data_IF_567024694758
#
_entry.id   IF_567024694758
#
_cell.length_a   1.000
_cell.length_b   1.000
_cell.length_c   1.000
_cell.angle_alpha   90.00
_cell.angle_beta   90.00
_cell.angle_gamma   90.00
#
_symmetry.space_group_name_H-M   'P 1'
#
loop_
_entity.id
_entity.type
_entity.pdbx_description
1 polymer ?
#
# COMPACT_ATOMS: atom_id res chain seq x y z
N UNK A 1 21.98 -7.43 31.03
CA UNK A 1 22.19 -6.72 29.78
C UNK A 1 21.44 -5.49 30.04
N UNK A 2 21.94 -4.09 29.92
CA UNK A 2 21.08 -2.56 29.74
C UNK A 2 21.15 -2.43 28.43
N UNK A 3 19.97 -1.73 28.22
CA UNK A 3 19.80 -0.71 27.02
C UNK A 3 20.76 0.64 27.28
N UNK A 4 21.29 1.20 26.26
CA UNK A 4 22.00 2.59 26.80
C UNK A 4 21.70 3.61 25.28
N UNK A 5 21.06 4.74 25.94
CA UNK A 5 20.05 5.39 24.24
C UNK A 5 20.85 6.97 25.57
N UNK A 6 20.27 8.11 24.33
CA UNK A 6 20.42 9.33 24.59
C UNK A 6 21.67 9.65 25.18
N UNK A 7 22.48 9.28 24.55
CA UNK A 7 24.19 10.10 24.81
C UNK A 7 23.85 11.35 24.23
N UNK A 8 23.93 12.64 24.51
CA UNK A 8 23.72 13.86 24.10
C UNK A 8 24.97 14.82 24.67
N UNK A 9 25.45 15.28 24.06
CA UNK A 9 26.63 16.40 24.51
C UNK A 9 26.36 17.95 23.82
N UNK A 10 26.55 19.00 24.75
CA UNK A 10 25.74 20.06 24.42
C UNK A 10 26.88 20.69 23.06
N UNK A 11 26.75 21.46 21.96
CA UNK A 11 27.49 21.62 21.38
C UNK A 11 29.22 22.34 21.45
N UNK A 12 28.96 23.17 22.36
CA UNK A 12 29.96 23.73 22.78
C UNK A 12 30.92 23.25 23.54
N UNK A 13 30.64 21.42 23.92
CA UNK A 13 31.25 20.92 24.87
C UNK A 13 31.96 19.41 23.90
N UNK A 14 31.79 19.46 22.60
CA UNK A 14 31.74 18.13 21.88
C UNK A 14 33.35 17.66 21.69
N UNK A 15 34.15 19.14 21.58
CA UNK A 15 35.37 18.68 21.60
C UNK A 15 36.80 18.91 22.61
N UNK A 16 35.72 18.82 23.86
CA UNK A 16 36.59 18.69 24.90
C UNK A 16 36.21 16.52 26.08
N UNK A 17 36.05 15.73 24.89
CA UNK A 17 35.88 14.71 25.34
C UNK A 17 35.20 14.24 26.43
N UNK A 18 33.80 14.96 26.55
CA UNK A 18 32.99 14.47 27.69
C UNK A 18 32.33 12.87 27.29
N UNK A 19 31.93 12.93 25.93
CA UNK A 19 31.48 11.69 26.10
C UNK A 19 32.13 10.61 26.23
N UNK A 20 33.71 10.12 26.18
CA UNK A 20 33.75 9.12 26.96
C UNK A 20 34.08 9.18 28.32
N UNK A 21 33.61 10.00 29.14
CA UNK A 21 33.47 10.52 30.36
C UNK A 21 32.42 10.09 30.85
N UNK A 22 30.91 10.58 30.13
CA UNK A 22 29.78 9.99 30.92
C UNK A 22 29.31 8.52 30.27
N UNK A 23 30.29 7.81 29.41
CA UNK A 23 30.50 6.43 28.88
C UNK A 23 30.94 5.16 30.03
N UNK A 24 32.11 6.23 30.55
CA UNK A 24 32.49 5.43 31.62
C UNK A 24 32.14 5.34 32.95
N UNK A 25 31.27 6.34 33.02
CA UNK A 25 30.45 6.86 34.03
C UNK A 25 29.21 5.94 34.04
N UNK A 26 28.33 5.37 33.50
CA UNK A 26 27.54 5.19 32.91
C UNK A 26 28.11 3.26 33.03
N UNK A 27 29.01 2.88 32.58
CA UNK A 27 29.49 1.46 32.74
C UNK A 27 29.76 1.76 33.81
N UNK A 28 30.02 2.43 34.89
CA UNK A 28 30.27 2.16 36.58
C UNK A 28 29.41 1.34 36.99
N UNK A 29 28.07 2.82 36.92
CA UNK A 29 27.16 2.58 37.56
C UNK A 29 26.62 1.08 36.89
N UNK A 30 26.50 0.75 36.17
CA UNK A 30 25.55 -0.36 35.62
C UNK A 30 26.32 -1.76 36.47
N UNK A 31 27.96 -1.52 36.41
CA UNK A 31 28.68 -2.85 36.85
C UNK A 31 28.44 -2.90 38.30
N UNK A 32 27.78 -1.66 38.68
CA UNK A 32 27.62 -1.67 40.90
C UNK A 32 25.94 -2.67 40.83
N UNK A 33 25.37 -2.50 39.36
CA UNK A 33 23.96 -3.40 39.70
C UNK A 33 24.49 -4.79 39.36
N UNK A 34 25.72 -5.36 39.12
CA UNK A 34 25.93 -6.29 38.61
C UNK A 34 25.94 -6.90 36.67
N UNK A 35 25.09 -5.94 36.70
CA UNK A 35 25.20 -6.29 34.57
C UNK A 35 26.58 -5.59 34.21
N UNK A 36 27.16 -6.67 33.30
CA UNK A 36 27.98 -6.38 32.70
C UNK A 36 28.14 -6.32 30.85
N UNK A 37 26.85 -6.38 30.75
CA UNK A 37 26.54 -6.34 29.16
C UNK A 37 25.54 -5.19 28.80
N UNK A 38 25.84 -4.34 27.73
CA UNK A 38 25.07 -3.11 27.32
C UNK A 38 25.10 -3.38 25.75
N UNK A 39 23.64 -2.98 25.03
CA UNK A 39 23.23 -3.02 23.82
C UNK A 39 23.11 -1.43 23.85
N UNK A 40 23.31 -0.94 22.27
CA UNK A 40 23.30 0.58 21.71
C UNK A 40 23.26 0.40 20.21
N UNK A 41 22.22 1.30 20.20
CA UNK A 41 22.23 1.91 18.40
C UNK A 41 22.65 3.03 18.30
N UNK A 42 23.66 3.00 17.53
CA UNK A 42 23.78 4.58 16.96
C UNK A 42 23.47 4.89 15.48
N UNK A 43 24.02 6.21 14.83
CA UNK A 43 23.31 6.74 13.75
C UNK A 43 24.94 6.99 12.75
N UNK A 44 26.32 6.46 13.44
CA UNK A 44 27.51 6.54 13.32
C UNK A 44 28.22 5.52 13.04
N UNK A 45 29.08 4.76 12.14
CA UNK A 45 29.62 3.25 12.47
C UNK A 45 30.72 3.23 13.43
N UNK A 46 30.89 2.38 13.94
CA UNK A 46 31.66 2.32 15.28
C UNK A 46 32.32 0.79 15.11
N UNK A 47 33.27 0.25 15.55
CA UNK A 47 34.09 -0.78 15.49
C UNK A 47 33.16 -1.85 15.97
N UNK A 48 32.97 -2.95 15.20
CA UNK A 48 32.59 -4.42 15.77
C UNK A 48 31.32 -3.78 15.61
N UNK A 49 30.13 -3.64 14.82
CA UNK A 49 28.83 -3.70 14.40
C UNK A 49 27.96 -5.15 14.64
N UNK A 50 27.49 -5.13 15.43
CA UNK A 50 26.79 -6.56 15.41
C UNK A 50 25.37 -6.57 14.41
N UNK A 51 24.95 -5.75 14.10
CA UNK A 51 24.23 -5.46 12.56
C UNK A 51 24.17 -3.99 12.05
N UNK A 52 23.20 -3.49 10.57
CA UNK A 52 23.81 -2.26 10.31
C UNK A 52 22.61 -2.12 9.39
N UNK A 53 21.77 -1.35 10.25
CA UNK A 53 19.96 -1.25 9.45
C UNK A 53 20.18 -0.44 8.61
N UNK A 54 19.88 -0.10 7.26
CA UNK A 54 20.23 0.99 6.63
C UNK A 54 19.16 2.14 6.45
N UNK A 55 19.36 3.50 7.04
CA UNK A 55 18.02 4.14 6.77
C UNK A 55 17.85 4.47 5.34
N UNK A 56 16.32 4.34 5.25
CA UNK A 56 16.13 4.88 3.82
C UNK A 56 15.99 6.41 3.44
N UNK A 57 16.98 6.78 2.44
CA UNK A 57 17.01 8.08 2.31
C UNK A 57 15.85 8.81 1.37
N UNK A 58 15.43 9.99 1.31
CA UNK A 58 14.19 10.14 0.38
C UNK A 58 14.48 10.02 -0.89
N UNK A 59 15.55 10.34 -0.94
CA UNK A 59 16.20 10.18 -2.98
C UNK A 59 16.07 8.28 -3.34
N UNK A 60 17.21 7.60 -2.36
CA UNK A 60 16.54 6.39 -2.50
C UNK A 60 15.09 5.73 -2.43
N UNK A 61 14.19 6.30 -1.96
CA UNK A 61 13.05 6.39 -1.59
C UNK A 61 12.29 6.71 -2.88
N UNK A 62 12.49 7.65 -3.53
CA UNK A 62 12.26 7.94 -5.02
C UNK A 62 12.55 7.40 -5.81
N UNK A 63 13.64 6.94 -5.94
CA UNK A 63 14.35 5.92 -6.84
C UNK A 63 13.27 4.21 -7.21
N UNK A 64 13.15 4.34 -5.42
CA UNK A 64 12.44 3.16 -5.27
C UNK A 64 10.66 2.70 -5.74
N UNK A 65 10.29 3.97 -5.28
CA UNK A 65 8.97 4.01 -5.93
C UNK A 65 8.64 4.70 -7.01
N UNK A 66 9.87 4.63 -7.99
CA UNK A 66 9.73 5.71 -9.23
C UNK A 66 8.82 4.23 -10.15
N UNK A 67 7.45 4.88 -10.58
CA UNK A 67 6.75 4.53 -11.95
C UNK A 67 7.08 5.00 -13.04
N UNK A 68 6.82 4.23 -14.13
CA UNK A 68 6.78 4.87 -15.50
C UNK A 68 5.87 5.96 -15.82
N UNK A 69 5.99 6.64 -16.88
CA UNK A 69 5.28 7.87 -17.51
C UNK A 69 3.88 7.67 -18.37
N UNK A 70 4.00 6.32 -19.09
CA UNK A 70 3.04 5.93 -19.19
C UNK A 70 2.85 4.39 -19.14
N UNK A 71 1.44 3.81 -19.34
CA UNK A 71 0.94 2.52 -19.69
C UNK A 71 1.34 1.65 -20.10
N UNK A 72 1.72 0.12 -20.18
CA UNK A 72 2.01 -0.58 -21.23
C UNK A 72 1.08 -1.38 -21.33
N UNK A 73 -0.27 -1.39 -20.90
CA UNK A 73 -1.24 -2.59 -21.60
C UNK A 73 -2.06 -1.59 -22.64
N UNK A 74 -1.87 -2.26 -23.99
CA UNK A 74 -2.78 -1.68 -25.11
C UNK A 74 -3.97 -1.48 -24.67
N UNK A 75 -4.68 -0.84 -25.51
CA UNK A 75 -6.20 -0.60 -25.62
C UNK A 75 -7.15 -0.18 -24.04
N UNK A 76 -6.09 0.34 -23.20
CA UNK A 76 -6.56 0.78 -21.77
C UNK A 76 -7.19 2.54 -22.15
N UNK A 77 -8.29 2.27 -21.77
CA UNK A 77 -8.82 3.58 -22.01
C UNK A 77 -9.96 3.91 -20.75
N UNK A 78 -9.95 4.60 -20.09
CA UNK A 78 -11.58 4.99 -19.83
C UNK A 78 -12.42 4.16 -20.12
N UNK A 79 -13.91 3.95 -18.49
CA UNK A 79 -14.76 3.00 -18.85
C UNK A 79 -15.80 4.07 -19.49
N UNK A 80 -16.78 3.46 -20.62
CA UNK A 80 -17.72 4.35 -21.14
C UNK A 80 -19.01 3.85 -20.57
N UNK A 81 -20.68 4.52 -20.59
CA UNK A 81 -21.69 4.12 -20.68
C UNK A 81 -21.78 2.98 -21.56
N UNK A 82 -21.32 2.76 -22.69
CA UNK A 82 -21.24 1.37 -24.05
C UNK A 82 -20.84 0.59 -23.23
N UNK A 83 -20.01 0.39 -22.34
CA UNK A 83 -19.13 -0.58 -21.60
C UNK A 83 -19.74 -1.36 -20.82
N UNK A 84 -20.96 -0.70 -20.06
CA UNK A 84 -21.24 -1.47 -18.37
C UNK A 84 -21.80 -2.80 -18.74
N UNK A 85 -22.87 -3.37 -20.00
CA UNK A 85 -23.04 -4.58 -19.79
C UNK A 85 -21.89 -5.33 -20.29
N UNK A 86 -21.09 -4.85 -20.76
CA UNK A 86 -19.75 -6.26 -20.85
C UNK A 86 -18.99 -6.24 -20.08
N UNK A 87 -18.68 -5.11 -19.24
CA UNK A 87 -18.22 -4.90 -17.52
C UNK A 87 -18.50 -6.00 -16.59
N UNK A 88 -20.16 -5.74 -16.38
CA UNK A 88 -21.12 -6.33 -15.73
C UNK A 88 -21.09 -8.20 -15.93
N UNK A 89 -20.76 -8.49 -17.35
CA UNK A 89 -20.83 -9.60 -17.71
C UNK A 89 -19.36 -10.33 -17.16
N UNK A 90 -18.07 -9.40 -17.48
CA UNK A 90 -17.09 -9.61 -17.15
C UNK A 90 -16.68 -9.81 -15.05
N UNK A 91 -17.39 -8.84 -14.58
CA UNK A 91 -17.79 -8.66 -13.51
C UNK A 91 -18.12 -9.92 -12.64
N UNK A 92 -18.98 -10.15 -12.96
CA UNK A 92 -20.42 -11.49 -12.34
C UNK A 92 -19.39 -12.60 -12.37
N UNK A 93 -19.02 -13.10 -14.07
CA UNK A 93 -18.12 -13.77 -14.38
C UNK A 93 -16.72 -14.09 -13.54
N UNK A 94 -16.19 -13.28 -13.13
CA UNK A 94 -14.99 -13.27 -12.30
C UNK A 94 -15.50 -13.59 -11.02
N UNK A 95 -16.22 -13.04 -10.30
CA UNK A 95 -16.61 -13.09 -9.04
C UNK A 95 -17.52 -14.04 -8.79
N UNK A 96 -17.89 -15.23 -9.24
CA UNK A 96 -18.26 -16.28 -9.30
C UNK A 96 -17.26 -17.56 -8.78
N UNK A 97 -15.80 -17.44 -8.82
CA UNK A 97 -14.82 -18.30 -8.27
C UNK A 97 -14.36 -17.74 -6.74
N UNK A 98 -15.77 -16.68 -6.01
CA UNK A 98 -15.38 -16.32 -4.58
C UNK A 98 -16.49 -17.16 -4.02
N UNK A 99 -16.37 -17.37 -2.46
CA UNK A 99 -17.59 -17.90 -1.35
C UNK A 99 -18.31 -16.57 -1.20
N UNK A 100 -17.63 -15.28 -0.86
CA UNK A 100 -18.99 -14.51 -0.55
C UNK A 100 -18.41 -13.30 -1.70
N UNK A 101 -19.42 -12.96 -2.42
CA UNK A 101 -19.21 -11.70 -3.61
C UNK A 101 -20.51 -10.95 -3.77
N UNK A 102 -20.53 -10.14 -4.36
CA UNK A 102 -21.67 -9.58 -4.65
C UNK A 102 -22.13 -10.27 -6.16
N UNK A 103 -23.25 -9.31 -6.83
CA UNK A 103 -23.70 -10.22 -7.91
C UNK A 103 -24.80 -9.26 -8.23
N UNK A 104 -23.73 -8.33 -9.13
CA UNK A 104 -24.47 -6.85 -9.69
C UNK A 104 -25.52 -7.07 -11.10
N UNK A 105 -26.19 -6.03 -11.16
CA UNK A 105 -27.26 -5.77 -12.21
C UNK A 105 -26.08 -4.43 -12.88
N UNK A 106 -27.22 -4.32 -14.66
CA UNK A 106 -26.26 -3.08 -14.59
C UNK A 106 -26.69 -1.88 -14.72
N UNK A 107 -27.58 -1.78 -13.57
CA UNK A 107 -27.51 -0.62 -12.88
C UNK A 107 -26.53 0.22 -11.45
N UNK A 108 -26.16 -1.24 -10.70
CA UNK A 108 -25.08 -1.83 -9.72
C UNK A 108 -24.14 -1.04 -10.51
N UNK A 109 -23.96 -1.74 -11.41
CA UNK A 109 -22.39 -1.59 -12.71
C UNK A 109 -22.09 -0.14 -13.11
N UNK A 110 -23.40 0.51 -13.84
CA UNK A 110 -23.32 1.86 -13.86
C UNK A 110 -22.89 2.94 -12.72
N UNK A 111 -23.61 2.46 -11.33
CA UNK A 111 -23.75 2.70 -10.26
C UNK A 111 -21.74 3.55 -9.63
N UNK A 112 -21.62 1.85 -9.44
CA UNK A 112 -20.19 1.55 -8.86
C UNK A 112 -18.88 2.23 -10.02
N UNK A 113 -19.26 2.02 -11.07
CA UNK A 113 -18.06 1.66 -11.91
C UNK A 113 -17.78 2.90 -12.81
N UNK A 114 -18.96 3.29 -13.28
CA UNK A 114 -18.83 4.47 -14.54
C UNK A 114 -17.82 5.69 -13.84
N UNK A 115 -16.82 6.13 -14.23
CA UNK A 115 -15.82 6.95 -13.80
C UNK A 115 -16.38 8.17 -13.66
N UNK A 116 -16.09 8.86 -12.44
CA UNK A 116 -16.71 10.37 -11.59
C UNK A 116 -15.54 10.92 -10.63
N UNK A 117 -15.08 12.21 -11.47
CA UNK A 117 -13.96 12.93 -10.97
C UNK A 117 -14.14 12.66 -9.37
N UNK A 118 -13.22 12.58 -8.77
CA UNK A 118 -12.60 12.66 -7.06
C UNK A 118 -13.00 11.73 -6.32
N UNK A 119 -14.58 10.39 -7.10
CA UNK A 119 -14.86 9.80 -6.72
C UNK A 119 -14.74 8.48 -6.74
N UNK A 120 -14.58 8.09 -8.41
CA UNK A 120 -14.23 6.71 -9.08
C UNK A 120 -13.73 6.65 -10.71
N UNK A 121 -12.54 5.61 -10.59
CA UNK A 121 -11.94 5.96 -11.68
C UNK A 121 -11.94 4.49 -11.96
N UNK A 122 -12.56 4.53 -13.52
CA UNK A 122 -12.74 3.29 -13.62
C UNK A 122 -12.13 3.15 -15.18
N UNK A 123 -10.95 1.77 -15.45
CA UNK A 123 -10.52 1.46 -16.83
C UNK A 123 -10.67 0.05 -17.65
N UNK A 124 -11.31 0.28 -18.62
CA UNK A 124 -11.23 -1.16 -19.36
C UNK A 124 -9.66 -1.25 -20.67
N UNK A 125 -10.17 -2.29 -20.80
CA UNK A 125 -8.79 -2.76 -21.52
C UNK A 125 -9.70 -3.36 -22.56
N UNK A 126 -9.65 -2.60 -23.90
CA UNK A 126 -10.38 -3.36 -25.13
C UNK A 126 -9.08 -3.85 -26.01
N UNK A 127 -9.53 -5.22 -26.66
CA UNK A 127 -8.31 -5.96 -27.68
C UNK A 127 -8.88 -4.91 -29.11
N UNK A 128 -7.75 -5.85 -29.85
CA UNK A 128 -7.74 -5.25 -31.59
C UNK A 128 -9.48 -5.88 -32.32
N UNK A 129 -9.72 -6.15 -31.73
CA UNK A 129 -11.51 -7.02 -32.10
C UNK A 129 -12.26 -6.08 -31.44
N UNK A 130 -12.47 -5.15 -31.10
CA UNK A 130 -13.25 -4.46 -29.87
C UNK A 130 -13.79 -5.19 -28.96
N UNK A 131 -13.16 -5.79 -28.57
CA UNK A 131 -13.92 -6.58 -27.17
C UNK A 131 -13.22 -6.04 -25.66
N UNK A 132 -14.21 -5.96 -25.00
CA UNK A 132 -13.44 -5.95 -23.09
C UNK A 132 -12.75 -6.91 -23.12
N UNK A 133 -11.68 -7.02 -22.29
CA UNK A 133 -11.20 -8.50 -21.55
C UNK A 133 -10.78 -7.97 -20.22
N UNK A 134 -10.58 -7.02 -20.07
CA UNK A 134 -9.89 -6.39 -18.98
C UNK A 134 -10.86 -5.36 -18.24
N UNK A 135 -10.53 -4.70 -16.71
CA UNK A 135 -10.77 -3.60 -16.19
C UNK A 135 -10.46 -3.65 -15.10
N UNK A 136 -9.95 -2.57 -14.74
CA UNK A 136 -9.23 -1.60 -13.31
C UNK A 136 -10.42 -0.79 -12.58
N UNK A 137 -10.49 -0.47 -11.46
CA UNK A 137 -10.60 0.84 -10.93
C UNK A 137 -10.49 0.44 -9.16
N UNK A 138 -10.48 1.79 -9.18
CA UNK A 138 -10.09 2.38 -7.45
C UNK A 138 -10.86 3.64 -7.47
N UNK A 139 -11.21 3.93 -5.81
CA UNK A 139 -12.36 5.04 -5.71
C UNK A 139 -10.87 5.62 -4.78
N UNK A 140 -11.26 7.14 -4.87
CA UNK A 140 -10.76 8.31 -3.96
C UNK A 140 -11.27 8.22 -2.55
N UNK A 141 -10.27 8.12 -1.66
CA UNK A 141 -10.62 8.70 -0.11
C UNK A 141 -9.85 9.73 -0.07
N UNK A 142 -9.91 10.95 0.63
CA UNK A 142 -8.92 11.94 1.31
C UNK A 142 -9.13 11.87 2.63
N UNK A 143 -7.77 11.92 3.00
CA UNK A 143 -7.54 11.49 4.58
C UNK A 143 -7.09 13.04 4.86
N UNK A 144 -7.30 14.05 6.34
CA UNK A 144 -7.25 15.09 6.55
C UNK A 144 -5.92 14.72 7.31
N UNK A 145 -5.16 15.29 7.07
CA UNK A 145 -3.59 15.86 7.64
C UNK A 145 -3.29 16.78 8.85
N UNK A 146 -2.76 15.93 10.28
CA UNK A 146 -2.89 16.59 11.17
C UNK A 146 -1.94 17.89 11.57
N UNK A 147 -1.53 18.46 12.26
CA UNK A 147 -0.82 19.13 12.15
C UNK A 147 0.38 19.27 11.57
N UNK A 148 0.38 19.21 10.49
CA UNK A 148 1.84 19.43 9.93
C UNK A 148 1.92 20.93 9.11
N UNK A 149 2.97 21.61 8.85
CA UNK A 149 2.59 23.00 8.66
C UNK A 149 2.81 23.51 7.14
N UNK A 150 2.86 22.23 6.01
CA UNK A 150 2.55 22.28 4.80
C UNK A 150 1.74 21.69 4.07
N UNK A 151 1.27 20.46 4.78
CA UNK A 151 0.49 19.79 3.99
C UNK A 151 -0.59 19.32 4.84
N UNK A 152 -2.08 19.80 4.03
CA UNK A 152 -3.38 19.78 4.92
C UNK A 152 -4.14 18.39 4.38
N UNK A 153 -4.01 17.54 3.37
CA UNK A 153 -5.06 16.70 2.75
C UNK A 153 -3.77 15.49 2.29
N UNK A 154 -3.76 14.29 1.95
CA UNK A 154 -3.27 13.05 1.42
C UNK A 154 -4.38 12.54 0.66
N UNK A 155 -4.32 12.59 -0.61
CA UNK A 155 -5.42 12.10 -1.77
C UNK A 155 -4.85 10.70 -2.09
N UNK A 156 -5.34 9.63 -1.29
CA UNK A 156 -5.65 8.42 -1.07
C UNK A 156 -6.59 7.58 -2.37
N UNK A 157 -5.82 6.53 -2.93
CA UNK A 157 -6.54 5.81 -4.12
C UNK A 157 -6.79 4.61 -3.25
N UNK A 158 -7.80 4.31 -3.47
CA UNK A 158 -8.06 3.00 -2.93
C UNK A 158 -9.05 1.83 -3.84
N UNK A 159 -7.78 0.77 -4.30
CA UNK A 159 -8.23 -0.63 -5.11
C UNK A 159 -9.39 -0.87 -4.66
N UNK A 160 -10.50 -0.78 -5.67
CA UNK A 160 -12.23 -1.26 -6.13
C UNK A 160 -12.28 -2.77 -6.13
N UNK A 161 -12.58 -3.29 -8.01
CA UNK A 161 -12.45 -4.29 -8.78
C UNK A 161 -11.80 -4.25 -9.57
N UNK A 162 -10.84 -5.15 -9.76
CA UNK A 162 -9.59 -5.49 -10.64
C UNK A 162 -10.08 -7.34 -11.52
N UNK A 163 -10.53 -6.91 -13.05
CA UNK A 163 -10.87 -8.36 -13.60
C UNK A 163 -9.86 -8.30 -14.52
N UNK A 164 -9.30 -9.04 -14.55
CA UNK A 164 -8.27 -9.55 -15.77
C UNK A 164 -8.42 -11.34 -16.39
N UNK A 165 -8.22 -11.31 -17.55
CA UNK A 165 -8.59 -12.26 -18.49
C UNK A 165 -7.14 -12.74 -19.47
N UNK A 166 -6.92 -11.78 -20.04
CA UNK A 166 -6.10 -11.73 -21.54
C UNK A 166 -4.56 -11.13 -20.54
N UNK A 167 -4.53 -9.82 -20.02
CA UNK A 167 -3.92 -8.90 -19.84
C UNK A 167 -3.18 -9.54 -18.16
N UNK A 168 -1.70 -10.21 -18.24
CA UNK A 168 -1.37 -10.48 -16.31
C UNK A 168 -1.81 -9.23 -15.23
N UNK A 169 -2.49 -9.59 -14.18
CA UNK A 169 -2.84 -9.27 -13.31
C UNK A 169 -1.82 -8.50 -12.78
N UNK A 170 -0.96 -8.59 -12.64
CA UNK A 170 0.49 -7.57 -12.39
C UNK A 170 0.77 -6.90 -13.51
N UNK A 171 0.35 -6.25 -14.73
CA UNK A 171 0.96 -5.37 -15.18
C UNK A 171 -0.38 -4.35 -15.51
N UNK A 172 -1.51 -4.95 -15.33
CA UNK A 172 -2.74 -4.56 -15.28
C UNK A 172 -2.76 -3.37 -13.81
N UNK A 173 -2.51 -3.55 -12.72
CA UNK A 173 -2.34 -2.83 -11.46
C UNK A 173 -1.06 -2.59 -11.25
N UNK A 174 -0.07 -2.69 -12.33
CA UNK A 174 0.87 -1.62 -12.21
C UNK A 174 0.20 -0.61 -13.33
N UNK A 175 -0.69 -0.83 -14.09
CA UNK A 175 -0.94 0.63 -14.83
C UNK A 175 -1.54 1.73 -14.10
N UNK A 176 -3.02 0.73 -12.88
CA UNK A 176 -3.30 1.52 -12.23
C UNK A 176 -2.72 2.15 -11.06
N UNK A 177 -1.60 2.20 -10.58
CA UNK A 177 -0.55 2.96 -9.88
C UNK A 177 -0.02 4.10 -11.12
N UNK A 178 0.72 3.80 -12.00
CA UNK A 178 0.86 4.72 -13.13
C UNK A 178 -0.18 5.48 -13.45
N UNK A 179 -1.61 5.36 -13.70
CA UNK A 179 -2.62 5.90 -13.79
C UNK A 179 -3.11 7.32 -12.54
N UNK A 180 -3.06 6.21 -11.39
CA UNK A 180 -2.90 6.98 -9.99
C UNK A 180 -1.77 8.37 -9.63
N UNK A 181 -0.56 8.05 -9.94
CA UNK A 181 0.25 8.89 -10.06
C UNK A 181 0.17 9.95 -10.78
N UNK A 182 -0.37 9.81 -12.26
CA UNK A 182 -0.68 10.58 -13.09
C UNK A 182 -1.52 11.31 -12.31
N UNK A 183 -2.55 11.05 -12.18
CA UNK A 183 -3.88 11.78 -11.35
C UNK A 183 -3.60 12.53 -10.27
N UNK A 184 -2.55 12.54 -9.63
CA UNK A 184 -1.81 12.88 -8.49
C UNK A 184 -2.25 12.61 -7.09
N UNK A 185 -2.27 11.27 -7.15
CA UNK A 185 -2.53 10.77 -5.95
C UNK A 185 -1.17 10.74 -5.33
N UNK A 186 -1.25 10.41 -3.80
CA UNK A 186 0.25 10.14 -2.98
C UNK A 186 0.25 9.05 -2.91
N UNK A 187 -0.68 7.98 -2.32
CA UNK A 187 -0.86 6.84 -2.18
C UNK A 187 -1.92 6.19 -2.66
N UNK A 188 -1.66 4.43 -3.01
CA UNK A 188 -2.74 3.67 -3.17
C UNK A 188 -2.31 2.19 -2.47
N UNK A 189 -3.68 2.12 -1.88
CA UNK A 189 -4.17 1.32 -0.42
C UNK A 189 -4.65 -0.15 -1.62
N UNK A 190 -4.70 -0.79 -1.19
CA UNK A 190 -5.61 -2.61 -1.81
C UNK A 190 -5.48 -3.46 -0.87
N UNK A 191 -6.54 -4.04 -0.54
CA UNK A 191 -7.26 -5.04 0.73
C UNK A 191 -6.45 -5.97 -0.17
N UNK A 192 -6.17 -7.03 1.03
CA UNK A 192 -5.57 -8.43 0.98
C UNK A 192 -6.73 -9.63 0.64
N UNK A 193 -7.64 -8.87 -0.73
CA UNK A 193 -8.59 -9.89 -0.94
C UNK A 193 -8.48 -10.90 -1.99
N UNK A 194 -9.24 -11.40 -2.82
CA UNK A 194 -9.17 -12.00 -3.99
C UNK A 194 -7.95 -12.95 -4.38
N UNK A 195 -7.39 -12.10 -5.27
CA UNK A 195 -5.79 -12.60 -5.95
C UNK A 195 -5.01 -11.24 -5.60
N UNK A 196 -5.49 -10.28 -4.94
CA UNK A 196 -4.45 -9.86 -4.48
C UNK A 196 -2.94 -9.61 -4.01
N UNK A 197 -2.75 -10.51 -3.43
CA UNK A 197 -1.43 -11.50 -2.92
C UNK A 197 -0.69 -11.46 -3.98
N UNK A 198 -0.83 -11.81 -5.19
CA UNK A 198 -0.37 -12.58 -6.50
C UNK A 198 0.78 -10.90 -7.06
N UNK A 199 0.08 -9.41 -6.86
CA UNK A 199 0.73 -8.33 -6.95
C UNK A 199 1.62 -7.39 -6.01
N UNK A 200 0.76 -7.74 -4.69
CA UNK A 200 0.99 -6.73 -3.42
C UNK A 200 2.53 -6.64 -3.33
N UNK A 201 3.53 -7.81 -3.10
CA UNK A 201 4.92 -7.95 -3.20
C UNK A 201 5.69 -7.70 -4.20
N UNK A 202 5.16 -8.05 -5.09
CA UNK A 202 6.11 -7.39 -6.70
C UNK A 202 5.71 -6.24 -7.16
N UNK A 203 4.69 -5.35 -6.32
CA UNK A 203 4.24 -4.37 -6.74
C UNK A 203 4.73 -3.20 -5.86
N UNK A 204 5.56 -3.70 -4.54
CA UNK A 204 6.03 -2.82 -3.30
C UNK A 204 5.59 -2.33 -2.77
N UNK A 205 3.97 -3.18 -2.48
CA UNK A 205 3.26 -2.39 -1.64
C UNK A 205 3.54 -2.93 0.17
N UNK A 206 3.50 -2.29 1.01
CA UNK A 206 3.79 -2.39 2.07
C UNK A 206 2.38 -2.66 3.01
N UNK A 207 2.66 -4.16 4.26
CA UNK A 207 1.65 -4.39 5.41
C UNK A 207 1.01 -2.93 6.13
N UNK A 208 0.24 -2.45 5.65
CA UNK A 208 -0.92 -1.64 6.98
C UNK A 208 -0.86 -1.57 7.96
N UNK A 209 -0.59 -1.16 8.99
CA UNK A 209 -1.19 -1.35 10.61
C UNK A 209 -3.05 -1.71 11.05
N UNK A 210 -3.87 -1.38 10.50
CA UNK A 210 -5.17 -1.88 10.13
C UNK A 210 -5.53 -3.40 9.80
N UNK A 211 -6.33 -4.22 10.34
CA UNK A 211 -6.94 -5.16 9.65
C UNK A 211 -8.13 -5.24 9.57
N UNK A 212 -9.07 -5.69 8.26
CA UNK A 212 -10.29 -5.14 7.93
C UNK A 212 -11.11 -6.35 8.16
N UNK A 213 -11.98 -6.74 9.05
CA UNK A 213 -12.55 -7.97 9.12
C UNK A 213 -14.42 -8.03 8.70
N UNK A 214 -14.51 -8.98 7.87
CA UNK A 214 -15.70 -9.31 7.31
C UNK A 214 -17.02 -10.22 8.52
N UNK A 215 -17.89 -9.87 8.67
CA UNK A 215 -18.93 -10.36 9.67
C UNK A 215 -20.20 -10.64 8.73
N UNK A 216 -21.06 -11.26 9.03
CA UNK A 216 -22.29 -11.78 8.83
C UNK A 216 -23.65 -11.62 9.56
N UNK A 217 -24.79 -11.15 9.58
CA UNK A 217 -25.50 -10.72 11.02
C UNK A 217 -26.41 -11.60 10.20
N UNK A 218 -27.16 -12.52 11.03
CA UNK A 218 -28.10 -14.08 10.69
C UNK A 218 -27.84 -14.83 9.40
N UNK A 219 -26.69 -15.19 9.70
CA UNK A 219 -26.08 -16.18 8.96
C UNK A 219 -24.94 -16.83 9.30
N UNK A 220 -25.46 -18.23 8.90
CA UNK A 220 -24.48 -19.34 9.45
C UNK A 220 -22.85 -19.40 8.49
N UNK A 221 -21.96 -19.33 8.22
CA UNK A 221 -20.88 -19.83 7.15
C UNK A 221 -19.86 -20.61 8.27
N UNK A 222 -18.95 -21.63 7.95
CA UNK A 222 -17.77 -21.68 7.48
C UNK A 222 -16.77 -20.06 7.57
N UNK A 223 -15.84 -20.64 8.72
CA UNK A 223 -14.22 -19.47 8.14
C UNK A 223 -14.15 -19.56 6.73
N UNK A 224 -13.70 -18.75 6.46
CA UNK A 224 -13.27 -18.52 4.95
C UNK A 224 -11.92 -17.37 4.78
N UNK A 225 -10.55 -18.10 3.93
CA UNK A 225 -9.66 -16.90 3.37
C UNK A 225 -9.95 -16.19 2.80
N UNK A 226 -9.08 -15.22 2.90
CA UNK A 226 -9.35 -13.33 2.42
C UNK A 226 -8.96 -13.50 0.74
N UNK A 227 -9.00 -14.44 0.16
CA UNK A 227 -8.65 -15.30 -0.93
C UNK A 227 -10.12 -15.38 -1.73
N UNK A 228 -11.39 -16.09 -0.98
CA UNK A 228 -12.55 -16.58 -0.93
C UNK A 228 -13.35 -15.56 -0.81
N UNK A 229 -12.57 -13.99 -0.52
CA UNK A 229 -14.00 -13.05 -0.57
C UNK A 229 -14.02 -12.01 -1.48
N UNK A 230 -14.49 -11.97 -2.51
CA UNK A 230 -14.61 -11.13 -2.95
C UNK A 230 -15.35 -10.02 -3.56
N UNK A 231 -16.03 -9.25 -1.78
CA UNK A 231 -16.74 -8.20 -1.61
C UNK A 231 -15.90 -7.53 -1.32
N UNK A 232 -15.72 -6.13 -1.61
CA UNK A 232 -15.05 -4.96 -1.60
C UNK A 232 -16.31 -4.32 -0.71
N UNK A 233 -15.47 -3.52 0.44
CA UNK A 233 -16.78 -2.54 1.53
C UNK A 233 -15.60 -1.36 1.53
N UNK A 234 -16.38 0.03 1.12
CA UNK A 234 -15.78 1.06 1.52
C UNK A 234 -15.64 1.38 3.37
#
# INVERSE_FOLDING_TARGET
MVEINFLCVHKKLRSKRVAPVLIREITRRVNLEGIFQAVYTAGVVLPKPVATCRNMTLQRTMKLYRLPDATKTSGLRPMERKDIKAVQELINNYLKQFSLAPVMDEEEVAHWFLPQDHIIDTFVVENSNGVLTDFLSFYTLPSTVMHHPAHKSLKAAYSFYNVHTETPLLDLMNDALIIAKMKGFDVFNALDLMENKTFLEKLKFGIGDGNLQYYLYNWRCPGMDSEKVGLVLQ
#
